data_IF_846788084893
#
_entry.id   IF_846788084893
#
_cell.length_a   1.000
_cell.length_b   1.000
_cell.length_c   1.000
_cell.angle_alpha   90.00
_cell.angle_beta   90.00
_cell.angle_gamma   90.00
#
_symmetry.space_group_name_H-M   'P 1'
#
loop_
_entity.id
_entity.type
_entity.pdbx_description
1 polymer ?
#
# COMPACT_ATOMS: atom_id res chain seq x y z
N UNK A 1 3.14 1.96 11.47
CA UNK A 1 1.81 1.53 10.63
C UNK A 1 0.81 2.39 10.48
N UNK A 2 -0.09 2.40 9.37
CA UNK A 2 -1.10 3.23 9.79
C UNK A 2 -2.39 2.16 9.10
N UNK A 3 -3.47 2.90 9.72
CA UNK A 3 -4.86 1.89 9.27
C UNK A 3 -5.74 3.23 8.04
N UNK A 4 -5.46 2.44 6.87
CA UNK A 4 -6.00 3.42 6.00
C UNK A 4 -8.25 3.20 5.86
N UNK A 5 -8.27 4.03 5.72
CA UNK A 5 -9.73 3.78 5.67
C UNK A 5 -10.07 4.99 4.28
N UNK A 6 -10.47 4.22 3.51
CA UNK A 6 -11.18 4.52 2.02
C UNK A 6 -12.52 4.88 1.72
N UNK A 7 -13.08 5.62 0.74
CA UNK A 7 -13.95 6.52 0.36
C UNK A 7 -14.21 6.45 -0.85
N UNK A 8 -15.04 5.92 -1.50
CA UNK A 8 -15.59 5.28 -2.97
C UNK A 8 -16.22 6.27 -3.28
N UNK A 9 -16.96 7.07 -2.61
CA UNK A 9 -18.22 8.07 -3.29
C UNK A 9 -18.00 9.23 -2.46
N UNK A 10 -19.19 10.33 -2.56
CA UNK A 10 -19.41 11.01 -1.61
C UNK A 10 -20.63 10.37 -0.48
N UNK A 11 -21.36 9.79 -0.73
CA UNK A 11 -22.35 9.04 0.12
C UNK A 11 -21.42 8.32 1.14
N UNK A 12 -20.62 7.30 0.75
CA UNK A 12 -19.62 7.23 1.92
C UNK A 12 -19.08 8.11 3.20
N UNK A 13 -18.28 9.12 2.31
CA UNK A 13 -17.68 10.07 3.08
C UNK A 13 -18.96 10.62 4.48
N UNK A 14 -20.26 11.15 3.28
CA UNK A 14 -20.85 11.89 4.21
C UNK A 14 -21.56 10.96 5.66
N UNK A 15 -21.56 9.24 5.18
CA UNK A 15 -22.38 8.42 6.40
C UNK A 15 -21.09 8.18 7.01
N UNK A 16 -19.58 8.77 7.25
CA UNK A 16 -18.51 8.16 7.62
C UNK A 16 -17.97 6.35 7.63
N UNK A 17 -19.26 5.94 6.39
CA UNK A 17 -18.79 4.33 6.36
C UNK A 17 -17.59 4.17 5.16
N UNK A 18 -16.53 3.70 5.46
CA UNK A 18 -15.44 3.37 4.67
C UNK A 18 -15.71 2.21 3.81
N UNK A 19 -15.44 2.29 2.50
CA UNK A 19 -15.90 1.62 1.41
C UNK A 19 -14.73 0.15 1.58
N UNK A 20 -13.69 0.80 1.70
CA UNK A 20 -12.64 -0.42 1.92
C UNK A 20 -11.47 0.05 2.95
N UNK A 21 -11.15 -0.86 3.73
CA UNK A 21 -9.82 -0.68 4.43
C UNK A 21 -8.42 -1.47 4.16
N UNK A 22 -7.04 -1.01 4.67
CA UNK A 22 -5.85 -0.76 3.93
C UNK A 22 -5.17 -1.30 5.07
N UNK A 23 -3.84 -0.79 5.12
CA UNK A 23 -2.77 -0.82 5.73
C UNK A 23 -1.71 -0.10 4.96
N UNK A 24 -1.06 0.92 5.59
CA UNK A 24 0.44 1.74 5.42
C UNK A 24 1.44 1.92 5.87
N UNK A 25 2.24 2.04 5.40
CA UNK A 25 3.47 2.29 6.43
C UNK A 25 4.13 3.58 6.37
N UNK A 26 4.66 4.45 7.39
CA UNK A 26 5.64 5.92 6.71
C UNK A 26 6.85 5.52 6.63
N UNK A 27 7.37 6.16 5.96
CA UNK A 27 8.77 6.12 5.00
C UNK A 27 9.33 7.53 5.26
N UNK A 28 8.51 8.39 5.91
CA UNK A 28 9.34 10.27 6.23
C UNK A 28 8.47 10.78 7.61
N UNK A 29 9.10 11.53 7.96
CA UNK A 29 9.02 12.23 9.06
C UNK A 29 7.63 13.67 9.05
N UNK A 30 7.87 13.58 7.36
CA UNK A 30 6.76 14.44 6.86
C UNK A 30 5.28 14.08 6.28
N UNK A 31 5.25 12.66 6.33
CA UNK A 31 4.13 12.08 6.68
C UNK A 31 4.12 11.16 4.94
N UNK A 32 5.57 11.02 4.39
CA UNK A 32 4.72 9.85 2.94
C UNK A 32 4.55 8.33 3.64
N UNK A 33 4.05 7.93 3.11
CA UNK A 33 3.47 6.50 3.47
C UNK A 33 3.28 5.70 2.23
N UNK A 34 3.96 4.16 2.06
CA UNK A 34 3.96 3.54 1.37
C UNK A 34 2.80 2.20 1.45
N UNK A 35 2.00 1.99 0.78
CA UNK A 35 0.70 1.34 0.66
C UNK A 35 0.75 0.29 -0.81
N UNK A 36 -0.77 -0.40 -1.00
CA UNK A 36 -0.39 -0.82 -2.45
C UNK A 36 -1.72 -0.03 -3.09
N UNK A 37 -1.42 0.01 -4.17
CA UNK A 37 -1.99 0.80 -5.52
C UNK A 37 -3.62 0.19 -5.28
N UNK A 38 -3.75 -0.96 -5.07
CA UNK A 38 -5.01 -1.67 -5.59
C UNK A 38 -5.63 -0.78 -4.38
N UNK A 39 -4.99 -1.14 -2.67
CA UNK A 39 -5.59 -0.47 -1.92
C UNK A 39 -6.22 1.23 -1.97
N UNK A 40 -5.92 1.85 -3.18
CA UNK A 40 -6.27 2.92 -3.16
C UNK A 40 -6.70 3.27 -4.70
N UNK A 41 -7.31 2.06 -5.65
CA UNK A 41 -7.89 2.39 -6.28
C UNK A 41 -9.38 2.25 -6.21
N UNK A 42 -10.00 3.00 -7.06
CA UNK A 42 -11.76 3.55 -6.69
C UNK A 42 -12.20 4.34 -5.57
N UNK A 43 -11.04 5.29 -5.14
CA UNK A 43 -11.42 5.93 -3.98
C UNK A 43 -11.24 7.29 -4.04
N UNK A 44 -12.12 7.80 -3.76
CA UNK A 44 -11.93 9.63 -4.04
C UNK A 44 -11.15 10.44 -2.79
N UNK A 45 -11.22 9.49 -1.72
CA UNK A 45 -11.21 10.38 -0.40
C UNK A 45 -10.79 9.28 1.10
N UNK A 46 -9.81 9.52 1.28
CA UNK A 46 -8.98 8.35 2.34
C UNK A 46 -8.72 8.84 3.91
N UNK A 47 -8.53 8.53 4.81
CA UNK A 47 -8.26 8.61 6.31
C UNK A 47 -7.00 7.73 6.71
N UNK A 48 -6.05 8.61 7.32
CA UNK A 48 -4.58 7.78 7.99
C UNK A 48 -4.71 7.30 8.80
N UNK A 49 -5.54 6.42 9.67
CA UNK A 49 -5.51 6.53 11.89
C UNK A 49 -4.12 6.22 12.22
N UNK A 50 -3.32 6.70 13.00
CA UNK A 50 -2.28 6.59 13.56
C UNK A 50 -2.16 5.52 14.83
N UNK A 51 -1.36 4.32 14.88
CA UNK A 51 -1.75 3.85 16.19
C UNK A 51 -2.03 4.00 17.10
N UNK A 52 -1.63 5.83 17.59
CA UNK A 52 -1.89 6.55 18.57
C UNK A 52 -3.54 6.97 18.14
N UNK A 53 -3.85 6.80 18.02
CA UNK A 53 -5.30 7.28 17.54
C UNK A 53 -5.75 8.19 16.84
N UNK A 54 -4.70 9.20 16.69
CA UNK A 54 -4.79 10.17 15.71
C UNK A 54 -5.35 9.65 14.18
N UNK A 55 -6.19 10.94 13.48
CA UNK A 55 -6.80 10.65 12.56
C UNK A 55 -6.58 11.29 11.18
N UNK A 56 -5.64 11.31 10.52
CA UNK A 56 -5.37 12.39 9.74
C UNK A 56 -5.54 11.89 8.13
N UNK A 57 -5.96 12.98 7.20
CA UNK A 57 -6.52 13.07 5.81
C UNK A 57 -5.20 12.60 4.90
N UNK A 58 -5.71 11.81 3.48
CA UNK A 58 -4.59 11.60 2.86
C UNK A 58 -4.78 12.43 1.63
N UNK A 59 -4.15 13.67 1.41
CA UNK A 59 -3.69 14.43 1.00
C UNK A 59 -3.15 14.45 -0.24
N UNK A 60 -2.20 13.63 -0.72
CA UNK A 60 -2.10 13.34 -1.65
C UNK A 60 -1.47 11.63 -2.57
N UNK A 61 -1.58 11.35 -3.45
CA UNK A 61 -1.06 10.55 -3.82
C UNK A 61 0.71 11.09 -4.76
N UNK A 62 1.89 10.98 -4.39
CA UNK A 62 2.84 11.34 -4.54
C UNK A 62 3.41 10.20 -5.95
N UNK A 63 3.03 9.03 -6.20
CA UNK A 63 3.89 8.08 -6.74
C UNK A 63 2.96 6.66 -7.04
N UNK A 64 2.42 6.51 -7.90
CA UNK A 64 1.33 5.32 -7.94
C UNK A 64 2.12 4.37 -9.22
N UNK A 65 2.19 2.69 -9.35
CA UNK A 65 2.06 2.07 -10.62
C UNK A 65 1.06 0.98 -10.45
N UNK A 66 0.13 0.93 -11.31
CA UNK A 66 -0.78 0.00 -10.89
C UNK A 66 -0.37 -1.47 -11.45
N UNK A 67 0.66 -1.47 -11.99
CA UNK A 67 0.86 -3.05 -13.05
C UNK A 67 2.05 -3.52 -11.72
N UNK A 68 2.84 -2.65 -10.94
CA UNK A 68 3.28 -3.70 -9.69
C UNK A 68 2.68 -3.39 -8.32
N UNK A 69 1.51 -3.02 -8.05
CA UNK A 69 0.93 -2.93 -7.32
C UNK A 69 1.31 -2.16 -6.31
N UNK A 70 1.87 -1.23 -6.25
CA UNK A 70 2.66 -0.04 -5.28
C UNK A 70 2.02 2.05 -5.74
N UNK A 71 1.45 1.88 -4.33
CA UNK A 71 2.03 3.55 -4.35
C UNK A 71 2.03 4.41 -3.43
N UNK A 72 2.96 5.44 -3.07
CA UNK A 72 2.94 6.44 -2.46
C UNK A 72 2.04 7.39 -1.69
N UNK A 73 1.89 7.54 -0.73
CA UNK A 73 0.58 8.50 -0.50
C UNK A 73 1.21 9.85 0.59
N UNK A 74 0.81 10.67 0.35
CA UNK A 74 0.96 11.98 1.86
C UNK A 74 -0.23 12.25 2.52
N UNK A 75 0.21 12.14 3.72
CA UNK A 75 -0.58 12.13 4.89
C UNK A 75 -0.10 13.81 5.52
N UNK A 76 -1.75 14.13 5.86
CA UNK A 76 -2.00 15.32 6.52
C UNK A 76 -1.29 15.30 7.68
N UNK A 77 -0.23 16.54 8.31
CA UNK A 77 0.29 16.64 9.20
C UNK A 77 -1.25 17.48 10.33
N UNK A 78 -1.88 17.59 10.01
CA UNK A 78 -2.93 17.95 10.67
C UNK A 78 -4.35 16.77 10.82
N UNK A 79 -4.47 16.70 12.63
CA UNK A 79 -5.81 15.84 12.67
C UNK A 79 -7.06 16.27 12.16
N UNK A 80 -8.41 15.44 12.43
CA UNK A 80 -9.61 15.77 11.85
C UNK A 80 -10.02 17.06 12.65
N UNK A 81 -9.24 16.47 14.19
CA UNK A 81 -9.51 17.80 15.13
C UNK A 81 -8.72 19.26 14.90
N UNK A 82 -8.31 19.36 14.04
CA UNK A 82 -7.13 20.29 13.55
C UNK A 82 -5.65 20.40 14.49
N UNK A 83 -5.53 19.25 15.76
CA UNK A 83 -4.40 19.27 15.94
C UNK A 83 -2.87 18.85 15.28
N UNK A 84 -1.38 19.41 15.38
CA UNK A 84 -0.79 19.38 14.48
C UNK A 84 -0.19 18.08 14.77
N UNK A 85 0.48 17.19 13.80
CA UNK A 85 1.50 16.23 14.13
C UNK A 85 3.03 16.60 14.11
N UNK A 86 3.83 16.74 15.13
CA UNK A 86 4.87 17.28 15.16
C UNK A 86 5.92 16.75 14.01
N UNK A 87 5.71 15.14 14.01
CA UNK A 87 6.82 13.90 13.63
C UNK A 87 6.40 13.10 13.63
N UNK A 88 6.04 12.65 12.01
CA UNK A 88 5.79 11.01 12.17
C UNK A 88 7.03 10.08 12.29
N UNK A 89 6.36 8.79 12.92
CA UNK A 89 7.97 7.72 13.23
C UNK A 89 7.92 6.73 11.93
N UNK A 90 9.28 7.03 11.00
CA UNK A 90 9.18 6.40 9.64
C UNK A 90 9.94 5.13 9.93
N UNK A 91 9.47 4.03 9.40
CA UNK A 91 10.29 2.67 9.10
C UNK A 91 10.96 3.09 7.75
N UNK A 92 12.70 2.70 7.97
CA UNK A 92 13.61 2.30 6.99
C UNK A 92 13.12 1.58 5.76
N UNK A 93 13.82 2.19 4.84
CA UNK A 93 13.53 1.10 3.48
C UNK A 93 14.52 0.06 3.33
N UNK A 94 14.41 -0.41 3.07
CA UNK A 94 15.75 -1.53 2.22
C UNK A 94 15.05 -2.65 0.70
N UNK A 95 16.01 -2.90 0.12
CA UNK A 95 15.54 -3.48 -1.14
C UNK A 95 15.20 -4.80 -0.83
N UNK A 96 15.06 -5.77 -1.52
CA UNK A 96 14.64 -6.95 -1.84
C UNK A 96 15.92 -7.78 -1.78
N UNK A 97 17.07 -7.44 -2.30
CA UNK A 97 18.35 -7.89 -2.14
C UNK A 97 18.78 -8.04 -0.43
N UNK A 98 18.57 -7.01 0.44
CA UNK A 98 18.21 -7.53 2.05
C UNK A 98 17.88 -9.17 2.28
N UNK A 99 17.46 -9.47 1.70
CA UNK A 99 16.44 -10.55 2.28
C UNK A 99 17.02 -11.98 1.37
N UNK A 100 17.26 -13.17 2.03
CA UNK A 100 17.40 -14.11 1.55
C UNK A 100 16.32 -15.58 1.60
N UNK A 101 16.31 -16.59 1.03
CA UNK A 101 15.51 -17.59 1.47
C UNK A 101 15.67 -18.03 3.09
N UNK A 102 15.00 -18.25 3.84
CA UNK A 102 15.41 -18.44 4.85
C UNK A 102 15.11 -18.02 6.08
N UNK A 103 15.56 -16.09 5.65
CA UNK A 103 15.73 -14.97 6.32
C UNK A 103 14.16 -14.82 7.14
N UNK A 104 14.46 -15.01 8.66
CA UNK A 104 13.38 -14.34 9.67
C UNK A 104 13.27 -13.23 8.99
N UNK A 105 11.36 -12.94 9.17
CA UNK A 105 10.60 -11.66 8.43
C UNK A 105 9.61 -11.14 9.31
N UNK A 106 9.02 -10.59 9.49
CA UNK A 106 8.00 -9.85 10.32
C UNK A 106 6.89 -9.14 9.37
N UNK A 107 5.60 -9.30 9.00
CA UNK A 107 4.85 -8.99 8.68
C UNK A 107 3.90 -8.09 9.27
N UNK A 108 3.59 -6.98 8.96
CA UNK A 108 3.19 -6.04 10.08
C UNK A 108 2.21 -4.81 9.20
N UNK A 109 0.54 -4.74 9.80
CA UNK A 109 -0.47 -4.12 9.24
C UNK A 109 -1.71 -4.09 10.09
N UNK A 110 -3.00 -3.63 9.69
CA UNK A 110 -3.94 -3.69 10.55
C UNK A 110 -5.42 -4.79 10.09
N UNK A 111 -4.98 -6.13 10.28
CA UNK A 111 -5.98 -7.33 9.88
C UNK A 111 -7.24 -7.03 10.07
N UNK A 112 -8.42 -6.60 9.39
CA UNK A 112 -9.46 -7.00 9.57
C UNK A 112 -9.89 -5.28 10.39
N UNK A 113 -9.32 -4.55 10.28
CA UNK A 113 -9.59 -3.65 10.81
C UNK A 113 -9.26 -3.34 12.51
N UNK A 114 -8.63 -4.45 12.87
CA UNK A 114 -8.65 -4.62 14.78
C UNK A 114 -7.69 -4.10 15.00
N UNK A 115 -6.71 -3.45 14.19
CA UNK A 115 -5.90 -2.67 14.81
C UNK A 115 -4.14 -2.91 14.67
N UNK A 116 -2.87 -2.64 14.90
CA UNK A 116 -1.44 -3.00 14.12
C UNK A 116 -1.43 -4.24 14.98
N UNK A 117 -1.08 -5.18 14.03
CA UNK A 117 -0.79 -6.75 14.56
C UNK A 117 0.62 -7.50 13.56
N UNK A 118 1.07 -7.95 14.16
CA UNK A 118 2.44 -8.47 13.77
C UNK A 118 2.48 -10.05 13.54
N UNK A 119 3.06 -10.59 12.61
CA UNK A 119 3.17 -11.92 12.95
C UNK A 119 4.60 -12.04 12.28
N UNK A 120 5.36 -13.50 12.26
CA UNK A 120 6.57 -13.46 12.27
C UNK A 120 6.50 -14.87 11.29
N UNK A 121 7.28 -14.89 10.52
CA UNK A 121 7.92 -15.62 9.60
C UNK A 121 9.13 -15.87 8.68
N UNK A 122 9.29 -16.50 7.53
CA UNK A 122 10.71 -16.48 6.93
C UNK A 122 10.16 -16.23 5.33
N UNK A 123 11.35 -15.84 4.70
CA UNK A 123 11.33 -15.84 3.21
C UNK A 123 11.57 -17.12 2.39
N UNK A 124 10.28 -17.40 1.96
CA UNK A 124 10.00 -18.64 1.26
C UNK A 124 10.41 -18.57 0.12
N UNK A 125 10.44 -17.76 -0.82
CA UNK A 125 10.82 -17.45 -2.30
C UNK A 125 11.52 -15.75 -2.45
N UNK A 126 12.44 -15.47 -3.20
CA UNK A 126 12.72 -14.16 -3.22
C UNK A 126 12.59 -13.68 -4.90
N UNK A 127 11.89 -14.25 -5.26
CA UNK A 127 11.31 -13.77 -6.74
C UNK A 127 10.30 -15.15 -7.51
N UNK A 128 9.40 -14.76 -7.44
CA UNK A 128 8.15 -15.37 -7.23
C UNK A 128 7.02 -14.67 -8.34
N UNK A 129 6.81 -15.14 -9.60
CA UNK A 129 5.96 -14.38 -10.56
C UNK A 129 4.67 -14.70 -10.33
N UNK A 130 3.58 -13.81 -9.96
CA UNK A 130 2.08 -13.62 -9.38
C UNK A 130 1.42 -12.18 -10.57
N UNK A 131 0.04 -12.86 -10.34
CA UNK A 131 -0.50 -12.00 -11.63
C UNK A 131 -0.98 -10.75 -10.82
N UNK A 132 -0.59 -10.52 -9.49
CA UNK A 132 -0.57 -9.31 -9.15
C UNK A 132 0.21 -7.52 -8.74
N UNK A 133 1.09 -8.41 -9.62
CA UNK A 133 2.28 -7.47 -10.05
C UNK A 133 3.35 -8.15 -11.16
N UNK A 134 3.48 -6.99 -12.07
CA UNK A 134 4.60 -7.80 -12.94
C UNK A 134 6.06 -7.98 -12.31
N UNK A 135 6.38 -7.10 -11.33
CA UNK A 135 7.62 -7.37 -10.62
C UNK A 135 7.66 -9.17 -9.68
N UNK A 136 7.90 -9.65 -9.91
CA UNK A 136 7.99 -10.62 -9.17
C UNK A 136 8.66 -10.57 -7.36
N UNK A 137 7.45 -11.38 -6.87
CA UNK A 137 7.45 -10.96 -5.47
C UNK A 137 8.07 -12.03 -4.72
N UNK A 138 8.11 -11.31 -3.26
CA UNK A 138 8.54 -12.16 -2.42
C UNK A 138 7.73 -12.81 -1.78
N UNK A 139 7.92 -13.96 -1.75
CA UNK A 139 6.93 -15.23 -0.53
C UNK A 139 7.00 -15.23 0.75
N UNK A 140 6.66 -15.04 1.72
CA UNK A 140 6.62 -15.27 3.13
C UNK A 140 5.62 -16.35 3.73
N UNK A 141 5.67 -16.96 4.90
CA UNK A 141 4.87 -17.65 5.66
C UNK A 141 4.67 -16.78 6.64
N UNK A 142 4.83 -15.41 6.82
CA UNK A 142 4.48 -14.55 7.87
C UNK A 142 2.60 -14.94 7.63
N UNK A 143 1.97 -14.77 8.71
CA UNK A 143 0.34 -14.63 8.44
C UNK A 143 0.14 -13.38 7.93
N UNK A 144 -0.58 -12.75 7.04
CA UNK A 144 -1.31 -12.10 6.47
C UNK A 144 -2.82 -11.77 6.49
N UNK A 145 -3.67 -11.00 6.59
CA UNK A 145 -4.82 -10.89 6.31
C UNK A 145 -5.70 -10.61 5.72
N UNK A 146 -6.96 -9.96 5.66
CA UNK A 146 -7.90 -8.90 4.66
C UNK A 146 -7.39 -7.67 5.91
N UNK A 147 -7.45 -6.62 4.84
CA UNK A 147 -6.57 -5.31 5.99
C UNK A 147 -4.86 -5.00 6.33
N UNK A 148 -4.80 -6.41 6.24
CA UNK A 148 -2.70 -6.27 6.04
C UNK A 148 -2.33 -5.88 4.77
N UNK A 149 -3.20 -5.76 3.66
CA UNK A 149 -2.69 -5.30 2.15
C UNK A 149 -2.23 -3.68 2.35
N UNK A 150 -1.01 -3.46 1.96
CA UNK A 150 -0.40 -1.86 2.11
C UNK A 150 0.71 -2.11 3.05
N UNK A 151 0.98 -3.20 4.19
CA UNK A 151 1.59 -3.39 5.58
C UNK A 151 3.44 -3.79 5.02
N UNK A 152 3.60 -3.58 5.85
CA UNK A 152 5.02 -3.65 5.68
C UNK A 152 5.69 -5.09 5.96
N UNK A 153 6.66 -5.29 5.23
CA UNK A 153 7.28 -6.99 5.59
C UNK A 153 8.53 -6.77 6.22
N UNK A 154 8.84 -6.35 7.13
CA UNK A 154 10.11 -6.25 7.64
C UNK A 154 11.36 -7.26 8.10
N UNK A 155 12.67 -7.14 7.49
CA UNK A 155 13.67 -7.48 7.81
C UNK A 155 13.76 -8.29 9.08
N UNK A 156 15.03 -8.34 9.89
CA UNK A 156 15.65 -8.79 11.22
C UNK A 156 15.80 -7.78 11.54
N UNK A 157 16.24 -6.55 11.21
CA UNK A 157 16.62 -5.35 11.24
C UNK A 157 15.52 -4.53 11.56
N UNK A 158 14.28 -4.66 11.33
CA UNK A 158 13.30 -3.69 11.12
C UNK A 158 13.33 -2.96 10.24
N UNK A 159 13.75 -3.20 9.21
CA UNK A 159 13.47 -2.37 7.53
C UNK A 159 12.78 -2.78 6.69
N UNK A 160 11.74 -2.19 6.33
CA UNK A 160 11.11 -2.77 5.30
C UNK A 160 11.62 -3.16 3.93
N UNK A 161 11.77 -4.11 3.77
CA UNK A 161 11.65 -5.36 2.17
C UNK A 161 10.80 -5.06 1.20
N UNK A 162 9.49 -5.33 1.60
CA UNK A 162 8.28 -5.42 0.61
C UNK A 162 7.02 -4.89 1.38
N UNK A 163 6.40 -4.42 0.68
CA UNK A 163 4.89 -4.58 0.82
C UNK A 163 4.25 -5.59 0.82
N UNK A 164 3.58 -6.16 2.52
CA UNK A 164 2.05 -7.11 2.00
C UNK A 164 1.18 -6.68 1.20
N UNK A 165 0.93 -7.68 0.17
CA UNK A 165 -0.06 -7.33 -0.75
C UNK A 165 -1.03 -8.53 -0.94
N UNK A 166 -0.99 -9.84 -0.88
CA UNK A 166 -1.84 -10.44 -0.88
C UNK A 166 -1.33 -12.23 -0.38
N UNK A 167 -2.30 -13.06 -0.99
CA UNK A 167 -2.12 -14.41 -0.79
C UNK A 167 -2.23 -15.24 -1.72
N UNK A 168 -1.30 -16.08 -1.72
CA UNK A 168 -1.52 -17.35 -2.79
C UNK A 168 -2.71 -18.28 -2.91
N UNK A 169 -3.42 -18.12 -3.76
CA UNK A 169 -4.74 -18.61 -3.53
C UNK A 169 -4.70 -20.26 -3.65
N UNK A 170 -3.91 -20.85 -4.09
CA UNK A 170 -4.08 -22.25 -3.97
C UNK A 170 -2.41 -22.67 -3.27
N UNK A 171 -2.12 -22.38 -2.32
CA UNK A 171 -0.66 -22.64 -1.21
C UNK A 171 -1.69 -22.17 -0.10
N UNK A 172 -1.25 -22.82 1.05
CA UNK A 172 -1.17 -23.01 2.13
C UNK A 172 0.10 -22.19 2.80
N UNK A 173 -0.08 -20.90 3.62
CA UNK A 173 1.06 -19.91 4.10
C UNK A 173 2.41 -19.51 3.23
N UNK A 174 1.42 -19.30 2.06
CA UNK A 174 1.92 -18.85 1.04
C UNK A 174 1.59 -17.44 0.38
N UNK A 175 2.27 -16.33 1.32
CA UNK A 175 1.72 -14.76 0.96
C UNK A 175 2.73 -14.19 0.05
N UNK A 176 2.03 -13.18 -0.86
CA UNK A 176 3.03 -12.07 -1.97
C UNK A 176 2.68 -10.90 -1.38
N UNK A 177 4.59 -10.45 -1.41
CA UNK A 177 4.58 -9.46 -0.85
C UNK A 177 5.80 -8.44 -2.01
N UNK A 178 5.41 -7.16 -2.34
CA UNK A 178 6.04 -6.58 -3.73
C UNK A 178 7.03 -5.81 -3.32
N UNK A 179 7.98 -6.00 -3.69
CA UNK A 179 9.60 -5.38 -3.14
C UNK A 179 9.32 -4.24 -3.51
N UNK A 180 9.75 -3.21 -2.46
CA UNK A 180 10.17 -1.80 -2.31
C UNK A 180 11.29 -1.69 -3.01
N UNK A 181 11.92 -2.21 -4.41
CA UNK A 181 13.20 -1.53 -4.96
C UNK A 181 12.35 -0.78 -5.48
N UNK A 182 11.49 -0.48 -6.18
CA UNK A 182 11.19 1.29 -7.22
C UNK A 182 10.45 2.22 -6.46
N UNK A 183 10.06 1.83 -5.37
CA UNK A 183 9.82 3.21 -4.16
C UNK A 183 11.22 3.78 -4.08
N UNK A 184 12.29 3.02 -3.30
CA UNK A 184 13.61 3.62 -3.40
C UNK A 184 14.39 4.43 -4.49
N UNK A 185 13.76 3.97 -5.86
CA UNK A 185 14.12 4.74 -7.12
C UNK A 185 13.06 5.74 -7.66
N UNK A 186 12.49 5.82 -6.73
CA UNK A 186 11.47 7.27 -7.47
C UNK A 186 11.53 7.90 -6.62
N UNK A 187 11.38 9.13 -7.93
CA UNK A 187 11.06 10.68 -7.13
C UNK A 187 10.16 10.72 -6.64
N UNK A 188 9.98 11.09 -5.02
CA UNK A 188 9.19 10.91 -4.39
C UNK A 188 9.20 13.07 -3.87
N UNK A 189 9.56 13.63 -4.78
CA UNK A 189 9.30 15.33 -4.63
C UNK A 189 8.48 15.97 -4.35
N UNK A 190 7.72 14.81 -5.77
CA UNK A 190 6.41 16.18 -6.45
C UNK A 190 5.54 16.37 -5.73
N UNK A 191 4.85 16.89 -6.21
CA UNK A 191 3.49 17.61 -5.87
C UNK A 191 2.31 16.52 -5.35
N UNK A 192 2.31 15.58 -6.21
CA UNK A 192 1.59 14.57 -6.23
C UNK A 192 -0.25 14.89 -6.64
N UNK A 193 -0.74 13.82 -6.91
CA UNK A 193 -2.29 14.17 -7.01
C UNK A 193 -3.28 13.62 -6.20
N UNK A 194 -4.39 14.17 -5.92
CA UNK A 194 -5.54 14.02 -5.25
C UNK A 194 -5.80 12.09 -5.13
N UNK A 195 -6.72 11.74 -4.11
CA UNK A 195 -7.52 10.08 -5.08
C UNK A 195 -8.13 10.12 -6.22
N UNK A 196 -8.56 11.72 -6.10
CA UNK A 196 -9.85 11.57 -7.17
C UNK A 196 -8.80 11.70 -8.71
N UNK A 197 -7.75 12.84 -8.43
CA UNK A 197 -7.47 12.72 -9.61
C UNK A 197 -6.49 11.73 -10.46
N UNK A 198 -6.20 10.70 -9.51
CA UNK A 198 -5.83 9.20 -9.70
C UNK A 198 -6.57 8.55 -10.31
N UNK A 199 -8.04 8.55 -9.84
CA UNK A 199 -9.26 7.87 -9.84
C UNK A 199 -9.48 8.18 -11.79
N UNK A 200 -9.91 9.50 -11.80
CA UNK A 200 -10.20 10.00 -12.68
C UNK A 200 -8.91 9.42 -14.11
N UNK A 201 -7.49 10.28 -13.64
CA UNK A 201 -6.63 9.83 -14.55
C UNK A 201 -6.80 8.23 -15.32
N UNK A 202 -6.83 7.43 -14.08
CA UNK A 202 -6.87 5.81 -14.68
C UNK A 202 -7.84 5.12 -15.06
N UNK A 203 -9.15 5.92 -14.54
CA UNK A 203 -11.14 5.39 -15.71
C UNK A 203 -10.16 5.78 -17.60
N UNK A 204 -10.09 7.33 -17.46
CA UNK A 204 -9.38 7.71 -18.88
C UNK A 204 -8.75 7.06 -19.63
N UNK A 205 -7.41 6.36 -18.83
CA UNK A 205 -6.32 5.12 -19.75
C UNK A 205 -7.06 4.23 -20.19
N UNK A 206 -8.03 2.97 -18.38
CA UNK A 206 -8.53 2.65 -19.05
C UNK A 206 -9.95 2.29 -19.99
N UNK A 207 -10.06 3.63 -20.37
CA UNK A 207 -11.32 3.63 -21.79
C UNK A 207 -10.80 4.19 -22.66
N UNK A 208 -9.50 4.90 -22.84
CA UNK A 208 -8.25 4.86 -23.82
C UNK A 208 -7.88 3.34 -24.25
N UNK A 209 -7.68 2.54 -23.98
CA UNK A 209 -6.60 1.23 -23.73
C UNK A 209 -8.08 0.25 -24.33
N UNK A 210 -9.47 0.24 -23.86
CA UNK A 210 -10.72 0.04 -24.57
C UNK A 210 -11.26 -0.49 -25.65
N UNK A 211 -11.08 1.52 -26.36
CA UNK A 211 -11.49 1.78 -27.48
C UNK A 211 -10.31 1.07 -28.80
N UNK A 212 -9.05 1.37 -27.70
CA UNK A 212 -7.84 1.14 -28.76
C UNK A 212 -7.64 -0.68 -29.41
N UNK A 213 -8.58 -1.80 -28.20
CA UNK A 213 -8.51 -2.88 -28.61
C UNK A 213 -9.70 -3.33 -29.46
N UNK A 214 -10.69 -2.73 -28.98
CA UNK A 214 -12.14 -2.71 -30.03
C UNK A 214 -11.59 -2.18 -31.45
N UNK A 215 -10.96 -1.17 -31.51
CA UNK A 215 -10.56 -0.32 -33.11
C UNK A 215 -9.57 -1.87 -33.77
N UNK A 216 -8.54 -2.66 -33.01
CA UNK A 216 -7.77 -3.41 -33.62
C UNK A 216 -8.72 -5.24 -33.97
N UNK A 217 -9.46 -5.24 -33.50
CA UNK A 217 -10.63 -6.42 -33.30
C UNK A 217 -11.17 -6.07 -34.32
N UNK A 218 -11.88 -4.81 -35.47
CA UNK A 218 -12.53 -4.67 -35.94
C UNK A 218 -11.79 -4.41 -37.35
N UNK A 219 -10.22 -4.74 -37.86
CA UNK A 219 -9.52 -5.04 -38.71
C UNK A 219 -9.10 -6.10 -39.51
#
# INVERSE_FOLDING_TARGET
ILCLDLFADEEAIEADEPTSNASAFLISPDGLAVTNYHSIDGAISGRATLITGEACAIERVIYYDADIDLAVIRIARTTAEGETVPRFHAIALAGAKEVRMGDTVYALGNPLGLGLAMSRGIVSATAHEADLSTLPCIVSDATISRGSSGGALLNEYGRAVAVTTGAYVYGNNMYLCVPLDPVLEADLTGEGMTLQEVLDAVTAAREAAAEAAEADESR
#
